data_IF_421553603332
#
_entry.id   IF_421553603332
#
_cell.length_a   1.000
_cell.length_b   1.000
_cell.length_c   1.000
_cell.angle_alpha   90.00
_cell.angle_beta   90.00
_cell.angle_gamma   90.00
#
_symmetry.space_group_name_H-M   'P 1'
#
loop_
_entity.id
_entity.type
_entity.pdbx_description
1 polymer ?
#
# COMPACT_ATOMS: atom_id res chain seq x y z
N UNK A 1 22.84 -0.67 4.89
CA UNK A 1 23.39 0.55 5.70
C UNK A 1 22.57 1.41 5.52
N UNK A 2 22.46 2.27 6.20
CA UNK A 2 21.41 3.48 6.08
C UNK A 2 22.40 4.59 6.12
N UNK A 3 21.57 5.15 4.88
CA UNK A 3 22.50 6.28 3.99
C UNK A 3 22.52 6.97 4.52
N UNK A 4 24.27 7.39 4.43
CA UNK A 4 24.05 8.68 5.58
C UNK A 4 23.98 10.34 5.70
N UNK A 5 23.59 10.37 6.83
CA UNK A 5 23.02 12.17 7.17
C UNK A 5 23.66 13.50 6.38
N UNK A 6 25.07 13.27 5.97
CA UNK A 6 25.60 13.65 4.98
C UNK A 6 25.23 14.44 3.49
N UNK A 7 24.25 12.98 3.06
CA UNK A 7 23.96 13.15 1.65
C UNK A 7 22.46 13.82 1.33
N UNK A 8 21.85 14.14 2.80
CA UNK A 8 20.95 14.69 2.77
C UNK A 8 21.14 16.45 3.03
N UNK A 9 22.08 16.62 3.64
CA UNK A 9 22.59 17.97 4.02
C UNK A 9 22.40 18.83 2.88
N UNK A 10 22.61 18.40 1.79
CA UNK A 10 22.74 19.45 0.37
C UNK A 10 21.21 18.85 -0.62
N UNK A 11 20.24 18.55 -0.32
CA UNK A 11 19.25 18.13 -0.86
C UNK A 11 18.37 19.02 -1.03
N UNK A 12 17.32 19.23 -1.76
CA UNK A 12 16.32 20.26 -1.70
C UNK A 12 14.91 19.65 -1.25
N UNK A 13 14.04 20.07 0.12
CA UNK A 13 13.47 19.43 0.78
C UNK A 13 12.08 20.27 0.22
N UNK A 14 10.72 19.28 0.57
CA UNK A 14 10.79 18.20 0.88
C UNK A 14 11.15 17.16 -0.04
N UNK A 15 11.62 15.40 0.38
CA UNK A 15 11.94 14.86 -0.69
C UNK A 15 11.52 13.22 -0.13
N UNK A 16 10.79 12.20 -1.03
CA UNK A 16 10.84 10.58 -0.69
C UNK A 16 12.07 9.99 -1.10
N UNK A 17 13.29 9.47 -0.64
CA UNK A 17 13.92 8.76 -1.01
C UNK A 17 14.06 7.48 -0.81
N UNK A 18 13.79 6.71 -1.78
CA UNK A 18 14.01 5.29 -2.30
C UNK A 18 15.52 4.95 -2.04
N UNK A 19 15.59 4.14 -0.83
CA UNK A 19 16.96 3.05 -0.93
C UNK A 19 17.20 1.76 -1.81
N UNK A 20 17.42 1.63 -2.42
CA UNK A 20 17.51 0.45 -3.75
C UNK A 20 18.18 -0.69 -3.46
N UNK A 21 18.91 -0.70 -1.86
CA UNK A 21 19.16 -1.94 -1.64
C UNK A 21 18.13 -2.24 -0.46
N UNK A 22 17.59 -1.71 0.34
CA UNK A 22 16.55 -2.76 0.84
C UNK A 22 14.79 -2.81 0.44
N UNK A 23 14.70 -2.21 -0.39
CA UNK A 23 13.88 -2.37 -2.12
C UNK A 23 14.32 -3.94 -1.93
N UNK A 24 15.56 -4.31 -2.88
CA UNK A 24 16.43 -5.24 -3.30
C UNK A 24 15.75 -6.69 -2.42
N UNK A 25 16.49 -6.29 -1.02
CA UNK A 25 16.16 -7.27 0.62
C UNK A 25 14.69 -7.47 0.53
N UNK A 26 13.72 -6.60 0.52
CA UNK A 26 12.14 -7.45 0.16
C UNK A 26 11.99 -7.69 -1.03
N UNK A 27 11.87 -7.73 -1.86
CA UNK A 27 11.70 -8.51 -3.03
C UNK A 27 12.67 -9.79 -3.24
N UNK A 28 13.78 -9.60 -2.70
CA UNK A 28 14.44 -10.75 -2.60
C UNK A 28 13.74 -11.99 -1.77
N UNK A 29 13.35 -11.50 -0.53
CA UNK A 29 12.25 -12.17 0.08
C UNK A 29 11.04 -12.71 -0.05
N UNK A 30 10.73 -11.78 -0.76
CA UNK A 30 9.33 -11.96 -1.72
C UNK A 30 9.25 -12.70 -2.56
N UNK A 31 10.31 -12.98 -2.99
CA UNK A 31 10.39 -13.88 -4.79
C UNK A 31 11.10 -15.36 -3.62
N UNK A 32 11.53 -15.33 -2.88
CA UNK A 32 11.71 -16.70 -2.05
C UNK A 32 10.31 -16.95 -1.06
N UNK A 33 9.78 -16.28 -1.03
CA UNK A 33 8.37 -17.08 -0.23
C UNK A 33 8.02 -17.50 -1.58
N UNK A 34 7.51 -16.70 -2.48
CA UNK A 34 6.49 -16.86 -3.82
C UNK A 34 7.29 -18.42 -4.27
N UNK A 35 8.64 -18.51 -4.63
CA UNK A 35 9.12 -19.98 -5.12
C UNK A 35 9.35 -21.04 -3.87
N UNK A 36 8.91 -20.93 -3.08
CA UNK A 36 9.47 -21.90 -1.71
C UNK A 36 7.78 -22.36 -1.63
N UNK A 37 7.12 -21.75 -1.86
CA UNK A 37 5.56 -21.82 -1.47
C UNK A 37 4.48 -22.30 -2.66
N UNK A 38 5.41 -22.60 -3.82
CA UNK A 38 4.39 -22.54 -5.23
C UNK A 38 3.62 -21.10 -5.24
N UNK A 39 3.60 -20.30 -5.13
CA UNK A 39 2.34 -18.98 -5.60
C UNK A 39 2.92 -18.04 -6.24
N UNK A 40 2.09 -17.13 -6.79
CA UNK A 40 2.19 -16.02 -7.45
C UNK A 40 2.02 -14.84 -6.41
N UNK A 41 3.13 -13.90 -6.41
CA UNK A 41 2.70 -12.87 -5.31
C UNK A 41 3.45 -11.80 -6.27
N UNK A 42 1.98 -10.57 -6.11
CA UNK A 42 1.89 -9.83 -7.35
C UNK A 42 2.03 -8.30 -6.19
N UNK A 43 2.21 -7.64 -6.92
CA UNK A 43 2.34 -6.09 -6.45
C UNK A 43 1.32 -5.13 -6.23
N UNK A 44 0.53 -4.90 -5.38
CA UNK A 44 -0.58 -3.74 -5.12
C UNK A 44 0.14 -2.33 -5.58
N UNK A 45 -0.68 -1.27 -6.59
CA UNK A 45 0.08 -0.43 -6.76
C UNK A 45 -0.64 0.62 -5.52
N UNK A 46 -1.93 0.33 -5.32
CA UNK A 46 -2.32 1.02 -3.84
C UNK A 46 -1.70 1.44 -3.27
N UNK A 47 -0.75 0.48 -2.89
CA UNK A 47 0.29 0.38 -1.97
C UNK A 47 1.79 1.41 -2.37
N UNK A 48 2.07 1.36 -3.69
CA UNK A 48 3.09 1.60 -4.17
C UNK A 48 3.03 2.02 -5.51
N UNK A 49 3.72 2.77 -6.39
CA UNK A 49 3.20 2.98 -7.37
C UNK A 49 4.60 3.96 -7.96
N UNK A 50 5.58 3.60 -7.78
CA UNK A 50 6.87 5.01 -8.47
C UNK A 50 7.03 3.85 -9.56
N UNK A 51 6.73 4.17 -10.73
CA UNK A 51 6.91 3.29 -12.06
C UNK A 51 8.35 3.61 -12.79
N UNK A 52 8.86 4.76 -12.19
CA UNK A 52 10.22 4.45 -12.86
C UNK A 52 11.26 3.29 -11.68
N UNK A 53 10.84 3.24 -10.44
CA UNK A 53 11.78 2.00 -10.16
C UNK A 53 10.99 0.78 -10.72
N UNK A 54 10.30 0.53 -11.58
CA UNK A 54 9.71 -0.79 -11.95
C UNK A 54 10.53 -1.88 -13.14
N UNK A 55 11.80 -1.43 -13.42
CA UNK A 55 12.63 -2.05 -13.79
C UNK A 55 13.50 -3.28 -12.90
N UNK A 56 13.24 -2.29 -11.43
CA UNK A 56 13.91 -3.56 -10.33
C UNK A 56 13.34 -4.18 -9.76
N UNK A 57 11.85 -3.81 -10.01
CA UNK A 57 10.65 -5.01 -9.78
C UNK A 57 10.68 -6.33 -10.50
N UNK A 58 10.65 -6.11 -11.56
CA UNK A 58 10.60 -6.92 -12.91
C UNK A 58 11.47 -8.08 -12.89
N UNK A 59 12.55 -7.94 -12.14
CA UNK A 59 13.96 -8.81 -11.41
C UNK A 59 13.21 -10.21 -10.48
N UNK A 60 12.36 -9.25 -10.13
CA UNK A 60 11.67 -10.20 -8.94
C UNK A 60 10.54 -10.74 -9.01
N UNK A 61 9.07 -9.87 -9.79
CA UNK A 61 8.02 -10.22 -10.11
C UNK A 61 7.83 -9.96 -11.52
N UNK A 62 6.76 -10.31 -11.91
CA UNK A 62 5.69 -10.58 -13.41
C UNK A 62 4.93 -10.12 -13.38
N UNK A 63 3.93 -9.37 -12.47
CA UNK A 63 2.47 -9.15 -12.41
C UNK A 63 2.16 -8.47 -11.23
N UNK A 64 1.24 -7.39 -11.14
CA UNK A 64 0.52 -6.18 -10.87
C UNK A 64 -0.72 -6.30 -10.47
N UNK A 65 -1.27 -5.70 -9.46
CA UNK A 65 -2.92 -5.59 -9.07
C UNK A 65 -3.03 -4.23 -9.40
N UNK A 66 -4.49 -3.78 -9.83
CA UNK A 66 -4.63 -2.65 -10.05
C UNK A 66 -6.41 -2.22 -9.46
N UNK A 67 -6.44 -1.16 -9.37
CA UNK A 67 -7.65 -0.62 -8.40
C UNK A 67 -8.72 0.28 -9.41
N UNK A 68 -7.98 1.08 -10.00
CA UNK A 68 -9.04 1.42 -11.35
C UNK A 68 -7.83 1.72 -12.48
N UNK A 69 -8.72 2.33 -13.52
CA UNK A 69 -8.32 2.40 -15.00
C UNK A 69 -6.93 2.92 -14.90
N UNK A 70 -6.71 4.10 -14.51
CA UNK A 70 -5.33 4.46 -14.22
C UNK A 70 -4.64 3.49 -14.01
N UNK A 71 -4.17 2.96 -12.97
CA UNK A 71 -3.75 1.99 -12.59
C UNK A 71 -2.95 0.55 -13.11
N UNK A 72 -4.46 0.08 -14.14
CA UNK A 72 -4.24 -0.89 -14.70
C UNK A 72 -3.48 -0.49 -16.36
N UNK A 73 -3.68 0.88 -16.57
CA UNK A 73 -2.97 1.38 -17.95
C UNK A 73 -1.45 1.93 -17.19
N UNK A 74 -1.30 2.17 -16.07
CA UNK A 74 -0.04 2.00 -15.24
C UNK A 74 1.20 0.62 -15.56
N UNK A 75 0.19 -0.44 -15.12
CA UNK A 75 0.71 -1.85 -15.07
C UNK A 75 1.13 -2.31 -16.66
N UNK A 76 -0.06 -1.87 -17.55
CA UNK A 76 0.02 -2.09 -18.99
C UNK A 76 1.32 -1.59 -19.54
N UNK A 77 1.73 0.14 -19.48
CA UNK A 77 2.43 0.58 -20.27
C UNK A 77 3.79 1.05 -19.82
N UNK A 78 3.82 0.99 -18.19
CA UNK A 78 4.87 1.11 -17.15
C UNK A 78 5.70 -0.41 -16.68
N UNK A 79 4.89 -0.92 -16.21
CA UNK A 79 4.84 -2.08 -15.82
C UNK A 79 5.22 -3.29 -16.74
N UNK A 80 4.30 -3.08 -18.25
CA UNK A 80 4.87 -4.19 -19.04
C UNK A 80 4.05 -5.44 -19.00
N UNK A 81 3.14 -5.71 -17.99
CA UNK A 81 2.16 -6.37 -18.24
C UNK A 81 1.03 -6.41 -17.63
N UNK A 82 -0.39 -6.64 -18.43
CA UNK A 82 -1.34 -6.80 -18.27
C UNK A 82 -1.92 -6.73 -16.39
N UNK A 83 -2.55 -6.07 -15.49
CA UNK A 83 -3.10 -6.42 -14.59
C UNK A 83 -3.84 -7.81 -14.12
N UNK A 84 -3.69 -7.61 -12.99
CA UNK A 84 -5.17 -8.18 -12.09
C UNK A 84 -6.07 -7.29 -11.16
N UNK A 85 -6.92 -6.80 -12.04
CA UNK A 85 -7.61 -5.82 -11.75
C UNK A 85 -8.88 -6.10 -10.82
N UNK A 86 -9.08 -5.16 -9.72
CA UNK A 86 -10.53 -5.32 -8.90
C UNK A 86 -10.88 -3.68 -8.51
N UNK A 87 -12.39 -3.29 -8.86
CA UNK A 87 -12.38 -2.54 -8.18
C UNK A 87 -13.92 -2.36 -7.51
N UNK A 88 -14.43 -1.87 -6.79
CA UNK A 88 -15.54 -2.09 -6.24
C UNK A 88 -16.93 -2.00 -6.61
N UNK A 89 -16.53 -1.30 -7.90
CA UNK A 89 -17.31 -0.31 -9.07
C UNK A 89 -16.55 -0.27 -10.37
N UNK A 90 -17.19 -1.02 -11.73
CA UNK A 90 -16.85 -0.35 -12.93
C UNK A 90 -18.19 0.45 -13.30
N UNK A 91 -17.50 1.37 -14.22
CA UNK A 91 -18.49 2.30 -15.44
C UNK A 91 -18.58 1.77 -16.73
N UNK A 92 -19.35 2.04 -17.14
CA UNK A 92 -19.89 1.47 -18.75
C UNK A 92 -18.84 2.22 -19.68
N UNK A 93 -17.68 3.70 -19.20
CA UNK A 93 -16.71 4.13 -19.94
C UNK A 93 -15.13 3.72 -19.56
N UNK A 94 -15.20 3.03 -18.60
CA UNK A 94 -13.95 2.08 -18.30
C UNK A 94 -13.15 0.75 -18.71
N UNK A 95 -14.39 0.20 -18.37
CA UNK A 95 -14.85 -1.31 -18.63
C UNK A 95 -14.23 -2.20 -19.63
N UNK A 96 -13.87 -1.40 -21.33
CA UNK A 96 -13.39 -1.94 -22.13
C UNK A 96 -11.95 -1.79 -21.96
N UNK A 97 -11.53 -0.50 -21.58
CA UNK A 97 -10.39 -0.13 -21.59
C UNK A 97 -9.29 -0.69 -19.99
N UNK A 98 -10.17 -1.21 -19.19
CA UNK A 98 -9.64 -1.83 -17.86
C UNK A 98 -9.64 -3.33 -18.62
N UNK A 99 -10.29 -4.03 -19.10
CA UNK A 99 -10.34 -5.22 -20.05
C UNK A 99 -9.27 -5.13 -20.47
N UNK A 100 -8.78 -4.16 -21.61
CA UNK A 100 -7.12 -4.17 -22.67
C UNK A 100 -6.60 -4.37 -22.09
N UNK A 101 -6.72 -3.64 -20.56
CA UNK A 101 -4.73 -3.50 -19.24
C UNK A 101 -5.35 -4.78 -18.89
N UNK A 102 -5.94 -5.52 -18.66
CA UNK A 102 -6.44 -6.58 -17.48
C UNK A 102 -5.71 -8.15 -18.22
N UNK A 103 -5.50 -9.24 -17.09
CA UNK A 103 -5.47 -10.35 -17.31
C UNK A 103 -6.21 -10.73 -16.71
N UNK A 104 -6.84 -10.36 -15.48
CA UNK A 104 -7.34 -11.25 -14.60
C UNK A 104 -8.73 -9.67 -14.39
N UNK A 105 -10.05 -10.07 -14.48
CA UNK A 105 -10.73 -8.78 -13.41
C UNK A 105 -11.34 -9.73 -12.89
N UNK A 106 -11.81 -9.14 -11.36
CA UNK A 106 -12.38 -9.41 -10.43
C UNK A 106 -13.51 -8.77 -10.55
N UNK A 107 -14.76 -9.01 -10.30
CA UNK A 107 -16.29 -8.63 -10.23
C UNK A 107 -16.89 -8.50 -8.68
N UNK A 108 -16.59 -7.62 -8.01
CA UNK A 108 -17.35 -7.34 -6.96
C UNK A 108 -18.56 -7.89 -6.43
N UNK A 109 -19.54 -8.19 -7.53
CA UNK A 109 -20.46 -8.89 -7.37
C UNK A 109 -21.38 -9.52 -8.93
N UNK A 110 -21.92 -10.22 -8.58
CA UNK A 110 -22.75 -11.03 -9.26
C UNK A 110 -23.77 -10.13 -10.39
N UNK A 111 -24.34 -8.80 -10.63
CA UNK A 111 -24.91 -7.77 -10.83
C UNK A 111 -23.88 -7.17 -11.68
N UNK A 112 -22.47 -6.67 -11.29
CA UNK A 112 -21.27 -6.24 -12.18
C UNK A 112 -20.88 -7.54 -13.13
N UNK A 113 -21.01 -8.63 -12.75
CA UNK A 113 -20.47 -9.80 -13.50
C UNK A 113 -21.08 -9.77 -14.78
N UNK A 114 -23.16 -9.53 -14.56
CA UNK A 114 -23.72 -9.87 -15.34
C UNK A 114 -24.29 -8.62 -16.41
N UNK A 115 -23.77 -7.27 -16.05
CA UNK A 115 -23.88 -6.51 -16.51
C UNK A 115 -22.63 -6.10 -17.37
N UNK A 116 -21.21 -6.99 -16.90
CA UNK A 116 -20.11 -6.46 -17.86
C UNK A 116 -18.85 -7.50 -18.52
N UNK A 117 -19.45 -8.88 -18.14
CA UNK A 117 -18.73 -9.70 -18.49
C UNK A 117 -18.29 -10.12 -20.20
N UNK A 118 -19.60 -10.04 -21.21
CA UNK A 118 -19.99 -10.13 -22.25
C UNK A 118 -19.07 -8.65 -22.62
N UNK A 119 -19.02 -7.67 -22.67
CA UNK A 119 -18.58 -6.43 -22.63
C UNK A 119 -17.15 -6.83 -22.69
N UNK A 120 -16.32 -6.78 -21.61
CA UNK A 120 -14.87 -7.25 -21.27
C UNK A 120 -14.59 -7.60 -21.86
N UNK A 121 -15.39 -9.20 -22.23
CA UNK A 121 -14.75 -10.30 -22.71
C UNK A 121 -14.13 -9.95 -24.47
N UNK A 122 -15.50 -8.89 -25.17
CA UNK A 122 -15.50 -8.46 -26.33
C UNK A 122 -14.35 -7.56 -26.77
N UNK A 123 -13.82 -6.77 -25.70
CA UNK A 123 -12.50 -6.18 -25.63
C UNK A 123 -11.62 -6.68 -25.37
N UNK A 124 -11.21 -7.78 -24.84
CA UNK A 124 -10.32 -8.75 -24.20
C UNK A 124 -10.53 -9.90 -24.37
N UNK A 125 -10.43 -11.40 -25.52
CA UNK A 125 -11.34 -12.69 -25.37
C UNK A 125 -9.98 -13.35 -24.69
N UNK A 126 -9.23 -13.23 -24.04
CA UNK A 126 -7.91 -13.54 -23.20
C UNK A 126 -8.49 -13.13 -21.39
N UNK A 127 -9.20 -12.62 -21.40
CA UNK A 127 -9.28 -12.11 -20.18
C UNK A 127 -10.11 -13.11 -19.17
N UNK A 128 -9.35 -13.22 -17.72
CA UNK A 128 -10.08 -14.49 -17.10
C UNK A 128 -10.82 -13.50 -15.95
N UNK A 129 -12.27 -14.16 -15.58
CA UNK A 129 -13.03 -13.71 -15.09
C UNK A 129 -12.73 -14.86 -13.01
N UNK A 130 -13.29 -13.64 -12.56
CA UNK A 130 -12.85 -13.74 -10.74
C UNK A 130 -14.24 -13.08 -10.36
N UNK A 131 -14.56 -13.76 -9.25
CA UNK A 131 -15.36 -12.95 -8.07
C UNK A 131 -15.23 -12.54 -6.34
N UNK A 132 -14.92 -11.14 -6.39
CA UNK A 132 -14.26 -11.25 -4.92
C UNK A 132 -15.86 -11.79 -4.09
N UNK A 133 -15.00 -12.83 -2.85
CA UNK A 133 -15.94 -13.05 -1.82
C UNK A 133 -15.67 -12.27 -0.64
N UNK A 134 -16.74 -12.47 0.13
CA UNK A 134 -16.64 -12.16 1.71
C UNK A 134 -16.89 -13.18 3.08
N UNK A 135 -15.52 -13.62 3.34
CA UNK A 135 -15.79 -14.68 4.30
C UNK A 135 -16.66 -14.22 5.83
N UNK A 136 -17.02 -12.75 5.77
CA UNK A 136 -17.51 -12.35 6.75
C UNK A 136 -16.64 -12.42 7.99
N UNK A 137 -14.93 -12.49 8.20
CA UNK A 137 -14.31 -12.65 8.78
C UNK A 137 -12.48 -11.98 8.78
N UNK A 138 -12.79 -10.81 9.72
CA UNK A 138 -10.77 -10.52 9.92
C UNK A 138 -10.90 -9.75 11.19
N UNK A 139 -9.38 -9.95 11.60
CA UNK A 139 -9.27 -9.17 12.52
C UNK A 139 -8.58 -8.12 12.37
N UNK A 140 -9.05 -7.56 11.53
CA UNK A 140 -8.34 -5.85 11.64
C UNK A 140 -9.36 -5.09 12.73
N UNK A 141 -8.46 -4.40 13.68
CA UNK A 141 -8.96 -3.88 14.28
C UNK A 141 -10.07 -2.22 13.60
N UNK A 142 -9.16 -1.55 13.04
CA UNK A 142 -9.50 -0.39 12.46
C UNK A 142 -10.87 -0.84 11.56
N UNK A 143 -12.30 -0.27 12.04
CA UNK A 143 -12.82 -0.38 10.96
C UNK A 143 -12.66 0.15 9.40
N UNK A 144 -11.84 1.81 9.35
CA UNK A 144 -11.70 2.20 8.17
C UNK A 144 -11.26 0.72 6.96
N UNK A 145 -10.08 -0.01 7.99
CA UNK A 145 -9.45 -0.56 6.75
C UNK A 145 -9.74 -2.11 6.88
N UNK A 146 -10.95 -2.64 8.03
CA UNK A 146 -11.71 -3.77 8.08
C UNK A 146 -12.69 -4.27 6.69
N UNK A 147 -12.29 -5.15 5.85
CA UNK A 147 -12.81 -4.83 4.85
C UNK A 147 -13.99 -6.25 4.63
N UNK A 148 -14.49 -6.90 5.84
CA UNK A 148 -14.81 -7.63 6.03
C UNK A 148 -15.79 -6.90 7.23
N UNK A 149 -15.80 -5.71 7.26
CA UNK A 149 -16.75 -4.95 9.01
C UNK A 149 -18.71 -5.19 7.96
N UNK A 150 -19.20 -5.67 9.06
CA UNK A 150 -20.70 -5.32 9.04
C UNK A 150 -21.10 -4.30 7.99
N UNK A 151 -22.22 -4.69 6.73
CA UNK A 151 -22.07 -3.55 5.99
C UNK A 151 -20.94 -2.92 4.69
N UNK A 152 -20.17 -3.16 5.00
CA UNK A 152 -19.03 -3.60 3.99
C UNK A 152 -19.81 -3.80 2.03
N UNK A 153 -18.94 -2.90 1.71
CA UNK A 153 -19.38 -2.38 -0.10
C UNK A 153 -18.74 -3.99 -0.60
N UNK A 154 -17.93 -4.59 0.12
CA UNK A 154 -16.55 -5.49 -0.93
C UNK A 154 -17.46 -7.08 -0.92
N UNK A 155 -17.27 -7.52 -2.32
CA UNK A 155 -17.11 -8.86 -1.96
C UNK A 155 -18.57 -9.42 -2.06
N UNK A 156 -18.92 -10.68 -2.12
CA UNK A 156 -20.22 -11.49 -2.01
C UNK A 156 -20.06 -12.63 -0.48
N UNK A 157 -20.86 -12.40 0.04
CA UNK A 157 -21.21 -13.83 0.98
C UNK A 157 -21.52 -14.71 0.50
N UNK A 158 -21.08 -16.08 0.94
CA UNK A 158 -21.57 -17.71 0.76
C UNK A 158 -22.80 -17.79 0.64
N UNK A 159 -23.53 -17.78 1.73
CA UNK A 159 -25.16 -17.47 1.38
C UNK A 159 -26.26 -16.76 0.49
N UNK A 160 -25.52 -15.67 -0.33
CA UNK A 160 -25.92 -14.93 -1.56
C UNK A 160 -25.58 -15.72 -3.15
N UNK A 161 -24.62 -16.48 -3.08
CA UNK A 161 -23.83 -17.48 -4.48
C UNK A 161 -24.80 -18.29 -4.50
N UNK A 162 -25.34 -18.52 -5.66
CA UNK A 162 -25.71 -19.79 -6.41
C UNK A 162 -24.99 -21.27 -5.60
N UNK A 163 -25.79 -22.16 -5.97
CA UNK A 163 -24.65 -23.32 -5.86
C UNK A 163 -24.04 -24.15 -6.92
N UNK A 164 -23.96 -23.09 -8.19
CA UNK A 164 -23.28 -23.06 -9.52
C UNK A 164 -23.51 -21.74 -10.08
N UNK A 165 -21.98 -21.60 -9.99
CA UNK A 165 -21.41 -19.66 -10.88
C UNK A 165 -21.05 -20.58 -12.11
N UNK A 166 -21.39 -19.08 -12.59
CA UNK A 166 -20.88 -18.76 -14.77
C UNK A 166 -19.73 -19.80 -14.63
N UNK A 167 -19.59 -20.67 -15.77
CA UNK A 167 -18.76 -21.31 -16.26
C UNK A 167 -17.37 -20.68 -16.18
N UNK A 168 -17.56 -19.66 -16.91
CA UNK A 168 -16.38 -18.62 -17.11
C UNK A 168 -15.84 -17.73 -16.00
N UNK A 169 -16.19 -17.73 -14.43
CA UNK A 169 -15.74 -17.53 -13.45
C UNK A 169 -14.58 -18.12 -13.25
N UNK A 170 -12.90 -18.15 -12.76
CA UNK A 170 -12.18 -19.04 -12.98
C UNK A 170 -12.17 -19.00 -11.51
N UNK A 171 -12.20 -18.23 -10.72
CA UNK A 171 -11.23 -17.73 -9.21
C UNK A 171 -12.11 -17.14 -8.65
N UNK A 172 -11.35 -17.44 -7.00
CA UNK A 172 -12.32 -15.77 -6.26
C UNK A 172 -10.87 -15.30 -5.46
N UNK A 173 -11.40 -14.02 -5.68
CA UNK A 173 -10.66 -13.05 -4.85
C UNK A 173 -11.15 -13.12 -3.30
N UNK A 174 -10.38 -13.00 -2.39
CA UNK A 174 -10.89 -12.74 -1.19
C UNK A 174 -9.73 -11.57 -0.11
N UNK A 175 -9.73 -10.75 -0.39
CA UNK A 175 -9.21 -9.83 0.91
C UNK A 175 -9.70 -9.33 1.79
N UNK A 176 -9.30 -9.58 3.45
CA UNK A 176 -9.32 -9.80 4.89
C UNK A 176 -8.65 -8.91 5.35
N UNK A 177 -6.75 -8.71 5.08
CA UNK A 177 -6.16 -8.64 6.05
C UNK A 177 -5.74 -7.16 5.81
N UNK A 178 -5.38 -6.77 6.55
CA UNK A 178 -4.25 -5.10 6.37
C UNK A 178 -3.34 -5.39 7.64
N UNK A 179 -2.04 -5.89 7.00
CA UNK A 179 -0.34 -5.80 7.64
C UNK A 179 -0.64 -6.64 8.77
N UNK A 180 -1.35 -8.04 8.55
CA UNK A 180 -1.65 -9.09 9.22
C UNK A 180 0.14 -9.78 9.51
N UNK A 181 -0.28 -10.66 10.59
CA UNK A 181 0.41 -11.85 10.64
C UNK A 181 0.18 -13.15 10.03
N UNK A 182 1.18 -14.17 9.72
CA UNK A 182 0.91 -15.45 9.07
C UNK A 182 0.00 -16.41 9.78
N UNK A 183 -0.38 -16.14 11.13
CA UNK A 183 -1.11 -16.97 12.68
C UNK A 183 -2.43 -15.92 11.78
N UNK A 184 -2.76 -15.08 12.00
CA UNK A 184 -3.96 -14.20 10.80
C UNK A 184 -4.48 -14.54 10.02
N UNK A 185 -3.52 -15.04 8.63
CA UNK A 185 -3.82 -15.70 7.92
C UNK A 185 -4.23 -17.20 7.71
N UNK A 186 -3.75 -18.03 8.61
CA UNK A 186 -4.44 -19.30 8.91
C UNK A 186 -5.62 -19.93 9.65
N UNK A 187 -6.00 -18.68 10.62
CA UNK A 187 -7.60 -18.43 11.06
C UNK A 187 -8.42 -18.02 9.36
N UNK A 188 -7.96 -16.74 8.88
CA UNK A 188 -8.39 -16.54 7.96
C UNK A 188 -8.94 -17.68 7.17
N UNK A 189 -8.11 -18.18 6.48
CA UNK A 189 -8.14 -19.40 5.13
C UNK A 189 -8.89 -20.72 5.81
N UNK A 190 -9.05 -20.89 7.22
CA UNK A 190 -10.46 -21.58 7.67
C UNK A 190 -11.48 -21.34 7.30
N UNK A 191 -12.03 -19.62 7.36
CA UNK A 191 -13.02 -19.55 7.43
C UNK A 191 -13.73 -19.52 6.28
N UNK A 192 -12.14 -19.22 4.61
CA UNK A 192 -12.54 -19.30 3.91
C UNK A 192 -13.47 -20.52 2.99
N UNK A 193 -12.30 -21.59 3.84
CA UNK A 193 -12.61 -22.97 2.91
C UNK A 193 -14.13 -23.47 3.64
N UNK A 194 -14.18 -23.08 4.90
CA UNK A 194 -15.04 -23.51 5.59
C UNK A 194 -16.38 -22.60 3.80
N UNK A 195 -17.00 -21.69 4.39
CA UNK A 195 -17.61 -21.32 3.17
C UNK A 195 -17.76 -21.22 2.02
N UNK A 196 -16.46 -21.02 1.36
CA UNK A 196 -16.51 -20.92 -0.17
C UNK A 196 -15.78 -22.67 -0.72
N UNK A 197 -14.99 -23.09 -0.19
CA UNK A 197 -14.55 -24.89 -0.59
C UNK A 197 -15.54 -25.58 -1.60
N UNK A 198 -17.09 -25.29 -1.30
CA UNK A 198 -17.66 -26.28 -2.46
C UNK A 198 -17.31 -25.58 -3.54
N UNK A 199 -17.11 -24.13 -4.21
CA UNK A 199 -16.84 -23.88 -5.31
C UNK A 199 -15.12 -24.03 -6.10
N UNK A 200 -14.22 -24.61 -4.80
CA UNK A 200 -13.09 -24.56 -5.56
C UNK A 200 -13.21 -25.75 -6.19
N UNK A 201 -13.63 -26.48 -6.73
CA UNK A 201 -13.32 -27.57 -7.80
C UNK A 201 -13.41 -26.94 -9.40
N UNK A 202 -14.92 -26.13 -9.49
CA UNK A 202 -14.44 -25.69 -10.81
C UNK A 202 -13.53 -24.58 -10.95
N UNK A 203 -12.98 -24.07 -10.11
CA UNK A 203 -11.81 -23.01 -10.45
C UNK A 203 -10.71 -23.08 -10.71
N UNK A 204 -9.45 -22.60 -11.40
CA UNK A 204 -8.45 -22.77 -11.60
C UNK A 204 -7.29 -21.69 -10.73
N UNK A 205 -7.70 -20.94 -10.32
CA UNK A 205 -6.96 -19.82 -9.22
C UNK A 205 -8.51 -19.85 -7.96
N UNK A 206 -7.39 -19.32 -6.83
CA UNK A 206 -8.11 -18.27 -5.84
C UNK A 206 -6.62 -17.32 -5.77
N UNK A 207 -7.23 -15.82 -5.54
CA UNK A 207 -6.47 -15.00 -4.72
C UNK A 207 -6.67 -14.51 -3.45
N UNK A 208 -5.93 -14.75 -2.51
CA UNK A 208 -6.24 -14.15 -1.20
C UNK A 208 -5.82 -12.63 -0.80
N UNK A 209 -5.80 -12.05 -1.95
CA UNK A 209 -5.50 -10.47 -1.49
C UNK A 209 -4.44 -10.16 -0.71
N UNK A 210 -4.00 -9.09 -0.16
CA UNK A 210 -3.09 -8.79 -0.13
C UNK A 210 -2.96 -8.42 2.03
N UNK A 211 -2.48 -7.42 2.90
CA UNK A 211 -2.13 -7.80 3.63
C UNK A 211 -1.34 -8.69 4.54
N UNK A 212 -0.51 -9.10 3.60
CA UNK A 212 0.18 -10.05 3.86
C UNK A 212 1.78 -9.15 4.65
N UNK A 213 2.26 -8.67 5.83
CA UNK A 213 3.28 -7.96 6.26
C UNK A 213 4.58 -9.06 6.38
N UNK A 214 4.71 -9.75 5.08
CA UNK A 214 6.00 -10.85 5.23
C UNK A 214 7.43 -10.08 5.56
N UNK A 215 7.93 -8.74 5.06
CA UNK A 215 9.37 -8.10 5.03
C UNK A 215 8.88 -7.43 6.79
N UNK A 216 8.24 -7.43 7.12
CA UNK A 216 7.99 -6.79 8.86
C UNK A 216 8.69 -7.99 9.44
N UNK A 217 9.98 -7.60 10.29
CA UNK A 217 11.17 -8.26 11.56
C UNK A 217 10.16 -9.26 12.08
N UNK A 218 8.98 -9.55 12.66
CA UNK A 218 8.49 -9.99 13.58
C UNK A 218 8.01 -10.88 12.72
N UNK A 219 7.62 -11.17 11.56
CA UNK A 219 6.28 -11.96 10.45
C UNK A 219 7.17 -13.24 10.50
N UNK A 220 6.02 -14.35 10.63
CA UNK A 220 6.60 -15.80 10.44
C UNK A 220 6.51 -15.98 9.23
N UNK A 221 7.38 -16.00 8.27
CA UNK A 221 7.54 -16.66 6.87
C UNK A 221 7.90 -18.07 6.85
N UNK A 222 8.12 -18.83 7.45
CA UNK A 222 7.73 -20.28 7.87
C UNK A 222 6.54 -20.50 7.74
N UNK A 223 5.85 -20.16 8.91
CA UNK A 223 4.32 -20.48 9.06
C UNK A 223 3.72 -20.17 7.54
N UNK A 224 3.65 -18.61 7.14
CA UNK A 224 3.05 -18.42 5.77
C UNK A 224 3.37 -19.50 4.90
N UNK A 225 4.92 -20.02 4.87
CA UNK A 225 4.77 -20.90 3.55
C UNK A 225 4.01 -22.52 3.78
N UNK A 226 4.29 -22.92 5.44
CA UNK A 226 3.58 -24.02 5.87
C UNK A 226 2.14 -23.98 5.07
N UNK A 227 1.48 -23.07 5.72
CA UNK A 227 0.29 -23.12 5.24
C UNK A 227 -0.45 -22.56 4.09
N UNK A 228 0.23 -22.01 2.86
CA UNK A 228 0.48 -22.16 1.62
C UNK A 228 0.67 -23.74 1.05
N UNK A 229 1.44 -24.34 1.63
CA UNK A 229 1.65 -25.68 0.80
C UNK A 229 0.25 -26.68 1.30
N UNK A 230 0.11 -26.36 2.75
CA UNK A 230 -0.98 -27.20 3.56
C UNK A 230 -2.30 -26.73 2.39
N UNK A 231 -2.47 -25.58 1.92
CA UNK A 231 -3.62 -25.46 0.82
C UNK A 231 -3.23 -26.07 -0.62
N UNK A 232 -1.73 -25.61 -0.74
CA UNK A 232 -1.96 -26.75 -2.08
C UNK A 232 -1.89 -28.19 -2.03
N UNK A 233 -1.71 -28.96 -0.83
CA UNK A 233 -1.53 -30.01 -1.09
C UNK A 233 -3.64 -30.80 -0.99
N UNK A 234 -4.17 -29.95 -0.32
CA UNK A 234 -5.41 -29.83 -0.62
C UNK A 234 -6.53 -29.87 -1.82
N UNK A 235 -6.03 -28.41 -2.37
CA UNK A 235 -6.02 -28.07 -3.58
C UNK A 235 -5.09 -28.15 -4.95
N UNK A 236 -4.59 -28.93 -5.32
CA UNK A 236 -3.79 -29.33 -6.02
C UNK A 236 -3.84 -28.35 -7.62
N UNK A 237 -4.94 -28.36 -7.83
CA UNK A 237 -5.45 -27.73 -9.18
C UNK A 237 -5.63 -25.85 -8.98
N UNK A 238 -5.63 -25.50 -7.77
CA UNK A 238 -5.47 -23.94 -7.77
C UNK A 238 -4.33 -23.58 -7.99
N UNK A 239 -3.86 -22.13 -8.86
CA UNK A 239 -2.71 -21.10 -8.95
C UNK A 239 -3.36 -20.21 -7.23
N UNK A 240 -2.45 -20.23 -6.56
CA UNK A 240 -2.48 -19.51 -5.36
C UNK A 240 -1.41 -17.75 -5.73
N UNK A 241 -2.72 -16.95 -5.52
CA UNK A 241 -1.76 -15.67 -5.76
C UNK A 241 -2.66 -14.50 -4.48
N UNK A 242 -0.88 -14.06 -4.27
CA UNK A 242 -1.35 -13.18 -2.96
C UNK A 242 -0.81 -11.77 -3.43
N UNK A 243 -1.24 -10.41 -2.98
CA UNK A 243 -1.47 -9.14 -3.77
C UNK A 243 -0.78 -7.96 -2.34
N UNK A 244 0.39 -8.74 -1.55
CA UNK A 244 0.73 -7.90 -0.69
C UNK A 244 1.00 -6.00 -1.04
N UNK A 245 0.79 -5.29 -0.26
CA UNK A 245 1.12 -3.77 -0.88
C UNK A 245 2.61 -2.92 -0.09
N UNK A 246 1.86 -3.19 1.24
CA UNK A 246 3.03 -2.54 2.14
C UNK A 246 4.35 -3.59 2.32
N UNK A 247 3.99 -4.73 2.06
CA UNK A 247 5.32 -5.70 1.93
C UNK A 247 6.54 -5.16 1.62
N UNK A 248 6.39 -4.45 0.16
CA UNK A 248 7.33 -4.21 -0.70
C UNK A 248 8.00 -3.18 -0.39
N UNK A 249 7.25 -1.74 -0.46
CA UNK A 249 7.73 -0.34 0.07
C UNK A 249 8.26 -0.48 1.81
N UNK A 250 7.77 -1.90 2.39
CA UNK A 250 8.61 -1.68 3.85
C UNK A 250 9.81 -1.33 4.35
N UNK A 251 9.74 0.12 5.00
CA UNK A 251 11.22 0.30 5.24
C UNK A 251 12.24 0.21 4.43
N UNK A 252 11.68 0.97 3.35
CA UNK A 252 12.74 0.48 2.03
C UNK A 252 13.29 2.68 2.16
N UNK A 253 12.71 3.59 2.68
CA UNK A 253 13.25 4.71 2.38
C UNK A 253 12.02 5.83 3.48
N UNK A 254 12.92 7.01 3.70
CA UNK A 254 12.14 7.90 4.70
C UNK A 254 11.61 9.01 3.71
N UNK A 255 11.21 9.90 3.95
CA UNK A 255 10.50 11.63 4.23
C UNK A 255 11.37 12.67 4.77
N UNK A 256 12.38 13.30 4.29
CA UNK A 256 13.31 13.86 4.63
C UNK A 256 12.37 15.15 4.81
N UNK A 257 12.58 16.33 5.55
CA UNK A 257 11.79 17.26 5.71
C UNK A 257 12.87 18.80 6.37
N UNK A 258 12.26 19.83 6.14
CA UNK A 258 13.09 20.17 7.59
C UNK A 258 12.76 21.17 8.28
N UNK A 259 12.85 21.73 9.00
CA UNK A 259 12.18 22.68 9.76
C UNK A 259 12.33 24.04 9.72
N UNK A 260 11.03 24.67 9.58
CA UNK A 260 11.22 26.00 8.88
C UNK A 260 10.75 27.11 9.70
N UNK A 261 10.45 26.91 10.86
CA UNK A 261 9.83 27.88 12.03
C UNK A 261 9.62 27.01 13.78
N UNK A 262 9.80 27.70 14.58
CA UNK A 262 9.53 26.97 15.63
C UNK A 262 9.01 27.77 16.47
N UNK A 263 7.65 27.48 16.95
CA UNK A 263 6.69 28.56 17.73
C UNK A 263 6.26 27.49 19.49
N UNK A 264 6.23 28.46 19.82
CA UNK A 264 5.57 28.55 21.29
C UNK A 264 4.49 28.67 21.54
N UNK A 265 3.32 28.33 22.46
CA UNK A 265 1.70 28.48 22.80
C UNK A 265 1.84 27.66 24.31
N UNK A 266 1.31 28.29 25.18
CA UNK A 266 1.31 27.59 26.55
C UNK A 266 2.04 26.19 26.95
N UNK A 267 3.20 26.58 26.56
CA UNK A 267 4.52 25.50 26.76
C UNK A 267 4.42 24.13 26.15
N UNK A 268 3.88 24.15 24.80
CA UNK A 268 3.85 23.22 23.02
C UNK A 268 4.67 24.18 22.35
N UNK A 269 5.68 23.23 22.56
CA UNK A 269 6.86 23.76 21.56
C UNK A 269 6.58 23.09 19.80
N UNK A 270 5.87 23.44 19.11
CA UNK A 270 5.61 23.24 17.28
C UNK A 270 7.02 23.49 16.78
N UNK A 271 7.56 22.04 16.15
CA UNK A 271 8.31 22.49 14.96
C UNK A 271 7.50 22.52 13.74
N UNK A 272 7.63 23.66 12.76
CA UNK A 272 7.05 23.82 11.65
C UNK A 272 7.99 23.22 10.76
N UNK A 273 7.42 22.24 9.84
CA UNK A 273 8.48 21.69 9.10
C UNK A 273 7.65 21.56 7.30
N UNK A 274 8.80 21.92 6.53
CA UNK A 274 8.06 22.50 4.88
C UNK A 274 7.46 20.85 4.28
N UNK A 275 6.94 20.53 4.99
CA UNK A 275 5.82 19.25 4.17
C UNK A 275 4.45 19.36 5.37
N UNK A 276 3.66 18.57 4.94
CA UNK A 276 2.40 18.50 5.31
C UNK A 276 1.55 17.42 6.09
N UNK A 277 1.55 16.91 7.14
CA UNK A 277 1.13 15.79 7.72
C UNK A 277 -0.37 15.35 6.73
N UNK A 278 -1.33 16.33 6.20
CA UNK A 278 -2.29 16.16 5.55
C UNK A 278 -1.74 16.36 4.04
N UNK A 279 -1.49 16.65 3.44
CA UNK A 279 -0.94 16.58 2.38
C UNK A 279 0.25 15.85 1.63
N UNK A 280 0.42 14.99 2.54
CA UNK A 280 2.86 14.47 2.05
C UNK A 280 2.29 13.18 2.96
N UNK A 281 1.83 12.65 3.89
CA UNK A 281 1.30 11.98 5.42
C UNK A 281 0.12 11.77 5.74
N UNK A 282 -1.24 11.66 5.00
CA UNK A 282 -2.59 11.58 5.39
C UNK A 282 -2.45 10.18 5.66
N UNK A 283 -2.08 9.24 5.68
CA UNK A 283 -1.90 7.80 6.26
C UNK A 283 -1.46 7.71 7.64
N UNK A 284 -0.90 8.56 7.87
CA UNK A 284 -0.45 8.54 9.57
C UNK A 284 -1.79 9.12 10.55
N UNK A 285 -2.86 10.12 9.63
CA UNK A 285 -3.73 10.51 10.22
C UNK A 285 -5.04 9.46 10.07
N UNK A 286 -4.97 9.29 9.10
CA UNK A 286 -6.83 8.26 8.70
C UNK A 286 -5.88 7.02 9.67
N UNK A 287 -4.78 6.34 9.90
CA UNK A 287 -4.35 5.22 11.01
C UNK A 287 -3.98 5.74 12.26
N UNK A 288 -4.18 6.71 12.52
CA UNK A 288 -3.68 7.74 13.88
C UNK A 288 -2.73 6.50 14.28
N UNK A 289 -1.04 6.89 13.70
CA UNK A 289 -0.35 6.30 14.05
C UNK A 289 0.85 7.27 14.12
N UNK A 290 2.35 7.16 14.93
CA UNK A 290 3.05 8.41 14.79
C UNK A 290 3.97 7.35 14.04
N UNK A 291 4.60 8.24 13.21
CA UNK A 291 6.29 7.67 12.28
C UNK A 291 7.55 7.96 12.99
N UNK A 292 8.45 6.55 13.10
CA UNK A 292 9.57 6.90 13.36
C UNK A 292 10.46 8.23 12.73
N UNK A 293 10.78 8.84 13.91
CA UNK A 293 11.37 10.08 13.25
C UNK A 293 13.18 9.34 13.91
N UNK A 294 14.19 9.49 12.72
CA UNK A 294 15.46 9.23 13.00
C UNK A 294 16.13 10.22 13.52
N UNK A 295 16.78 9.83 15.27
CA UNK A 295 17.26 10.36 16.00
C UNK A 295 16.36 11.15 17.01
N UNK A 296 15.39 10.58 17.08
CA UNK A 296 13.89 11.06 17.77
C UNK A 296 13.63 10.16 18.24
N UNK A 297 13.11 10.18 19.78
CA UNK A 297 12.15 9.41 20.51
C UNK A 297 10.78 9.91 20.64
N UNK A 298 9.67 8.80 19.95
CA UNK A 298 8.27 8.77 19.58
C UNK A 298 7.78 9.31 21.26
N UNK A 299 7.12 9.92 21.15
CA UNK A 299 6.42 9.98 22.68
C UNK A 299 4.65 9.84 22.80
N UNK A 300 4.61 8.69 23.14
CA UNK A 300 3.05 8.36 23.53
C UNK A 300 2.06 9.66 24.72
N UNK A 301 1.24 9.59 24.17
CA UNK A 301 0.98 10.76 25.11
C UNK A 301 -0.89 10.84 25.35
N UNK A 302 -1.45 10.61 26.42
CA UNK A 302 -2.98 10.68 26.47
C UNK A 302 -3.85 11.68 26.38
N UNK A 303 -3.43 12.80 26.11
CA UNK A 303 -3.77 13.72 25.76
C UNK A 303 -2.93 15.11 25.26
N UNK A 304 -2.93 14.81 23.44
CA UNK A 304 -2.22 15.28 22.62
C UNK A 304 -2.42 17.21 22.77
N UNK A 305 -2.93 17.71 23.37
CA UNK A 305 -3.52 19.22 23.96
C UNK A 305 -2.37 19.47 24.84
N UNK A 306 -1.72 18.47 25.91
CA UNK A 306 -0.89 18.84 26.50
C UNK A 306 0.31 18.24 26.36
N UNK A 307 1.71 19.57 26.79
CA UNK A 307 3.15 19.01 26.22
C UNK A 307 3.66 17.85 27.28
N UNK A 308 4.40 16.89 27.24
CA UNK A 308 4.69 16.27 28.07
C UNK A 308 5.85 16.59 28.38
N UNK A 309 6.51 16.21 29.88
CA UNK A 309 7.41 16.75 30.61
C UNK A 309 8.55 16.17 30.27
N UNK A 310 9.68 17.47 29.95
CA UNK A 310 11.02 17.12 29.33
C UNK A 310 12.14 18.54 28.73
N UNK A 311 13.25 17.87 28.40
CA UNK A 311 13.59 18.98 27.38
C UNK A 311 13.70 18.40 26.07
N UNK A 312 13.66 19.08 24.96
CA UNK A 312 13.54 19.19 23.75
C UNK A 312 12.64 18.14 22.79
N UNK A 313 11.65 18.37 23.62
CA UNK A 313 10.18 17.57 23.16
C UNK A 313 9.32 18.73 22.48
N UNK A 314 9.15 18.31 21.49
CA UNK A 314 8.87 19.20 19.72
C UNK A 314 7.44 18.47 19.57
N UNK A 315 6.45 19.16 19.32
CA UNK A 315 4.89 18.52 18.56
C UNK A 315 5.75 18.87 17.02
N UNK A 316 5.60 18.15 16.52
CA UNK A 316 5.88 18.64 14.81
C UNK A 316 4.49 18.70 13.90
N UNK A 317 4.44 20.12 13.32
CA UNK A 317 3.46 20.84 12.39
C UNK A 317 3.47 20.67 11.21
N UNK A 318 3.08 20.47 10.33
CA UNK A 318 2.91 20.80 8.72
C UNK A 318 2.56 22.45 8.81
N UNK A 319 3.26 22.55 7.19
CA UNK A 319 3.00 24.09 6.54
C UNK A 319 1.64 24.49 5.97
N UNK A 320 0.56 23.33 5.81
CA UNK A 320 -0.76 24.01 5.66
C UNK A 320 -1.28 24.27 6.36
N UNK A 321 -2.55 25.37 5.71
CA UNK A 321 -3.61 26.58 7.00
C UNK A 321 -4.36 25.22 7.77
N UNK A 322 -4.28 24.16 7.18
CA UNK A 322 -5.58 23.26 8.39
C UNK A 322 -5.02 23.17 9.80
N UNK A 323 -5.44 23.78 10.70
CA UNK A 323 -5.05 23.93 11.74
C UNK A 323 -4.73 22.29 12.29
N UNK A 324 -5.50 21.31 12.13
CA UNK A 324 -4.93 20.04 12.51
C UNK A 324 -3.80 19.36 11.82
N UNK A 325 -3.28 20.18 10.87
CA UNK A 325 -1.74 19.60 10.32
C UNK A 325 -0.36 19.74 11.28
N UNK A 326 -0.89 18.87 12.06
CA UNK A 326 0.24 18.35 13.55
C UNK A 326 0.10 16.75 13.34
N UNK A 327 1.12 16.55 14.35
CA UNK A 327 1.28 14.86 14.64
C UNK A 327 1.85 15.00 16.42
N UNK A 328 1.48 14.27 17.56
CA UNK A 328 2.55 13.63 18.13
C UNK A 328 3.52 14.61 18.59
N UNK A 329 4.49 13.77 19.67
CA UNK A 329 4.97 14.27 20.18
C UNK A 329 6.21 13.66 19.71
N UNK A 330 7.93 14.15 19.50
CA UNK A 330 8.71 13.53 19.65
C UNK A 330 10.19 13.92 20.47
N UNK A 331 11.06 13.63 21.54
CA UNK A 331 11.97 13.86 22.03
C UNK A 331 13.61 13.87 21.13
N UNK A 332 13.83 14.94 20.81
CA UNK A 332 15.11 14.70 20.47
C UNK A 332 16.25 15.08 21.21
N UNK A 333 17.68 15.15 21.01
CA UNK A 333 18.92 14.69 21.58
C UNK A 333 19.19 16.14 22.28
N UNK A 334 18.90 17.21 21.51
CA UNK A 334 19.05 18.66 21.17
C UNK A 334 18.27 19.53 20.50
N UNK A 335 18.48 21.27 20.99
CA UNK A 335 16.99 21.83 20.62
C UNK A 335 16.98 22.05 18.95
N UNK A 336 15.93 21.63 18.50
CA UNK A 336 16.07 21.96 17.38
C UNK A 336 15.90 23.39 16.31
N UNK A 337 16.87 23.39 15.72
CA UNK A 337 17.46 24.89 14.87
C UNK A 337 16.24 24.97 13.56
N UNK A 338 16.15 25.95 13.23
CA UNK A 338 15.45 26.38 11.77
C UNK A 338 16.78 26.12 10.59
N UNK A 339 16.44 24.98 9.73
CA UNK A 339 17.30 24.67 8.78
C UNK A 339 17.57 23.39 8.90
N UNK A 340 17.51 22.72 10.06
CA UNK A 340 17.82 21.13 10.64
C UNK A 340 16.49 20.48 9.60
N UNK A 341 17.13 19.13 9.26
CA UNK A 341 16.59 17.62 8.74
C UNK A 341 15.93 17.48 9.66
N UNK A 342 14.29 17.28 9.90
CA UNK A 342 13.58 16.02 10.37
C UNK A 342 13.19 14.91 9.49
N UNK A 343 13.56 14.00 9.60
CA UNK A 343 13.83 12.44 8.77
C UNK A 343 12.58 11.77 9.38
N UNK A 344 11.34 11.36 8.79
CA UNK A 344 10.19 10.05 8.81
C UNK A 344 10.77 8.98 7.82
N UNK A 345 10.90 7.67 9.05
CA UNK A 345 11.22 6.56 8.35
C UNK A 345 9.86 6.14 8.06
N UNK A 346 10.06 4.87 6.97
CA UNK A 346 8.92 4.22 6.30
C UNK A 346 7.96 5.16 5.34
N UNK A 347 8.43 5.77 4.80
CA UNK A 347 7.75 6.55 3.55
C UNK A 347 7.25 6.62 2.49
N UNK A 348 7.50 5.26 1.94
CA UNK A 348 7.57 4.49 0.74
C UNK A 348 6.57 3.98 0.43
N UNK A 349 5.51 3.20 1.26
CA UNK A 349 4.45 2.78 1.01
C UNK A 349 3.41 3.51 1.85
N UNK A 350 1.70 2.85 0.62
CA UNK A 350 1.10 4.34 1.07
C UNK A 350 1.06 5.86 0.94
N UNK A 351 1.97 5.74 1.78
CA UNK A 351 2.09 7.28 1.69
C UNK A 351 2.12 8.16 0.59
N UNK A 352 3.47 7.93 -0.53
CA UNK A 352 3.74 8.03 -1.55
C UNK A 352 2.38 8.15 -3.26
N UNK A 353 1.32 7.75 -2.75
CA UNK A 353 -0.18 7.15 -3.60
C UNK A 353 -1.17 8.11 -3.12
N UNK A 354 -1.05 8.11 -1.79
CA UNK A 354 -2.42 8.89 -0.79
C UNK A 354 -2.04 10.78 -0.68
N UNK A 355 -0.90 11.21 -1.45
CA UNK A 355 -0.93 12.88 -1.22
C UNK A 355 -1.55 13.74 -2.08
N UNK A 356 -1.63 14.79 -1.44
CA UNK A 356 -2.93 15.90 -2.18
C UNK A 356 -1.90 16.97 -1.85
N UNK A 357 -2.35 18.06 -2.64
CA UNK A 357 -2.08 19.37 -3.11
C UNK A 357 -2.81 20.45 -2.40
N UNK A 358 -3.59 20.23 -1.63
CA UNK A 358 -4.43 21.39 -0.02
C UNK A 358 -3.39 22.45 -0.17
N UNK A 359 -4.26 23.66 0.19
CA UNK A 359 -3.77 25.07 0.03
C UNK A 359 -2.30 25.35 -1.37
N UNK A 360 -2.32 24.44 -2.21
CA UNK A 360 -1.41 24.64 -3.23
C UNK A 360 0.24 23.84 -2.71
N UNK A 361 -0.21 23.53 -2.01
CA UNK A 361 1.65 22.69 -1.41
C UNK A 361 2.15 22.12 -2.37
N UNK A 362 3.45 22.38 -2.87
CA UNK A 362 3.90 21.34 -3.87
C UNK A 362 4.34 19.83 -3.06
N UNK A 363 3.82 18.77 -3.76
CA UNK A 363 4.34 17.65 -3.53
C UNK A 363 6.30 17.48 -3.23
N UNK A 364 6.50 16.64 -2.29
CA UNK A 364 7.70 16.49 -2.18
C UNK A 364 8.30 15.80 -3.43
N UNK A 365 9.54 16.18 -3.91
CA UNK A 365 10.57 15.54 -4.86
C UNK A 365 10.30 13.83 -4.29
N UNK A 366 11.20 13.44 -5.74
CA UNK A 366 10.92 11.70 -5.21
C UNK A 366 12.40 11.24 -5.61
N UNK A 367 13.18 11.05 -5.24
CA UNK A 367 14.69 10.09 -5.49
C UNK A 367 14.71 9.09 -5.31
N UNK A 368 16.25 8.13 -5.83
CA UNK A 368 16.32 7.42 -5.08
C UNK A 368 17.53 7.33 -4.91
N UNK A 369 18.12 6.37 -3.92
CA UNK A 369 19.61 6.38 -3.91
C UNK A 369 19.93 5.11 -4.23
N UNK A 370 21.06 4.59 -5.66
CA UNK A 370 21.33 3.78 -5.82
C UNK A 370 22.13 2.65 -5.49
N UNK A 371 22.74 1.62 -5.59
CA UNK A 371 23.47 0.43 -4.89
C UNK A 371 24.67 0.99 -4.77
N UNK A 372 25.54 2.34 -5.77
CA UNK A 372 26.49 2.59 -5.68
C UNK A 372 26.53 3.89 -4.59
N UNK A 373 25.72 4.37 -4.12
CA UNK A 373 25.65 5.63 -2.81
C UNK A 373 24.98 6.62 -4.06
N UNK A 374 24.83 6.71 -5.08
CA UNK A 374 24.14 8.14 -6.33
C UNK A 374 22.88 8.11 -5.81
N UNK A 375 22.31 9.35 -5.53
CA UNK A 375 20.87 9.97 -5.54
C UNK A 375 20.88 9.91 -7.01
N UNK A 376 19.90 9.89 -7.25
CA UNK A 376 18.77 9.97 -8.70
C UNK A 376 17.47 10.69 -8.16
N UNK A 377 17.27 12.13 -8.60
CA UNK A 377 15.72 12.68 -8.81
C UNK A 377 15.03 12.22 -9.49
N UNK A 378 14.36 11.29 -9.25
CA UNK A 378 13.29 10.64 -9.92
C UNK A 378 11.72 11.39 -10.65
N UNK A 379 11.46 12.42 -9.84
CA UNK A 379 10.39 13.87 -9.73
C UNK A 379 10.79 14.76 -8.99
N UNK A 380 10.56 16.16 -9.68
CA UNK A 380 10.21 17.42 -8.80
C UNK A 380 8.75 17.37 -8.99
N UNK A 381 8.30 18.62 -8.48
CA UNK A 381 6.95 19.06 -8.71
C UNK A 381 7.00 20.22 -8.34
N UNK A 382 5.88 21.49 -9.46
CA UNK A 382 6.16 22.73 -9.64
C UNK A 382 4.70 23.49 -9.84
N UNK A 383 4.62 24.75 -9.35
CA UNK A 383 3.26 24.86 -9.84
C UNK A 383 2.19 24.65 -11.10
N UNK A 384 2.96 24.26 -11.53
CA UNK A 384 2.27 23.93 -13.00
C UNK A 384 1.30 22.85 -12.49
N UNK A 385 1.78 21.67 -11.44
CA UNK A 385 1.20 20.35 -11.16
C UNK A 385 0.17 20.89 -10.52
N UNK A 386 -0.28 21.88 -9.75
CA UNK A 386 -0.95 22.10 -8.75
C UNK A 386 -2.12 23.18 -10.06
N UNK A 387 -1.46 23.94 -10.71
CA UNK A 387 -2.21 25.03 -12.44
C UNK A 387 -3.31 24.07 -12.37
N UNK A 388 -2.96 22.79 -13.34
CA UNK A 388 -2.93 21.82 -14.60
C UNK A 388 -4.16 20.96 -13.95
N UNK A 389 -4.35 21.25 -12.33
CA UNK A 389 -5.28 19.82 -11.85
C UNK A 389 -6.40 20.70 -11.47
N UNK A 390 -6.39 22.06 -11.93
CA UNK A 390 -7.86 22.98 -10.97
C UNK A 390 -8.71 23.40 -12.28
N UNK A 391 -8.41 23.16 -13.50
CA UNK A 391 -9.20 23.55 -14.48
C UNK A 391 -8.59 22.83 -15.64
#
# INVERSE_FOLDING_TARGET
MRVNLSTFCEIHTPIYVLEEERLRRNLSLIKSVAERADVEIILAFKAYALWKTFPIFREYIHSTTASSLSEAKLAFEKFGSPAHTFSPAYTDYEIDEIARCSSHLSFNSLSQYERYHERARLANPEIKYGLRVNPEYSEVETLLYNPCAPGTRFGVSADKLPETLPSDIEGFHCHCHCESGADVFERTLAHIEEKFAKWFPQFKWINFGGGHLMTRKDYDVLHLINILKGFHARYPHLKVILEPGSAFGWQTGPLVTQVVDVVEDKGIKTAIINASFTCHMPDCLEMPYMPAVRNAETLEVEDPMKAPEGEHIYRIGGNSCLSGDFMGYWKFDHELEIGENVIFEDMLHYTTVKTNTFNGITHPAIGIVHLDGNLEILREFGYEDYRDRMD
#
